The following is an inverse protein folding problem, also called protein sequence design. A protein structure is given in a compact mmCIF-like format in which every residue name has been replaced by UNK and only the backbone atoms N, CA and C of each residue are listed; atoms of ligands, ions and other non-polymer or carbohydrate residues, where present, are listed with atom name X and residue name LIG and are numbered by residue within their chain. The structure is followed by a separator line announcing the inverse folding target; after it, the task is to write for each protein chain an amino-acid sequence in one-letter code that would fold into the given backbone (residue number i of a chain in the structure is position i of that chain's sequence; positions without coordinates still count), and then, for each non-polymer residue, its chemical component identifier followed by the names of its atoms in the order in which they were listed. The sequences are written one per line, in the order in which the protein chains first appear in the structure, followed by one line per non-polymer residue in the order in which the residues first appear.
data_IF_834253044187
#
_entry.id   IF_834253044187
#
_cell.length_a   1.000
_cell.length_b   1.000
_cell.length_c   1.000
_cell.angle_alpha   90.00
_cell.angle_beta   90.00
_cell.angle_gamma   90.00
#
_symmetry.space_group_name_H-M   'P 1'
#
loop_
_entity.id
_entity.type
_entity.pdbx_description
1 polymer ?
#
# COMPACT_ATOMS: atom_id res chain seq x y z
N UNK A 1 78.82 28.28 15.99
CA UNK A 1 77.95 29.01 15.33
C UNK A 1 77.29 27.52 14.89
N UNK A 2 75.75 27.21 15.44
CA UNK A 2 74.83 26.27 14.91
C UNK A 2 73.20 26.59 16.01
N UNK A 3 72.26 27.53 15.98
CA UNK A 3 71.57 27.38 16.91
C UNK A 3 70.37 26.68 16.46
N UNK A 4 69.97 26.14 17.31
CA UNK A 4 68.99 24.54 17.23
C UNK A 4 67.62 25.27 16.72
N UNK A 5 67.62 26.29 15.55
CA UNK A 5 65.95 26.43 15.40
C UNK A 5 64.66 25.76 15.70
N UNK A 6 63.94 26.18 17.00
CA UNK A 6 62.71 26.09 16.91
C UNK A 6 61.76 25.97 15.83
N UNK A 7 60.59 25.44 16.01
CA UNK A 7 59.78 25.26 14.95
C UNK A 7 58.96 24.44 14.04
N UNK A 8 58.25 23.83 15.48
CA UNK A 8 56.53 23.37 14.88
C UNK A 8 55.78 23.94 16.55
N UNK A 9 54.52 24.28 16.26
CA UNK A 9 53.54 24.05 15.30
C UNK A 9 52.49 25.30 14.64
N UNK A 10 52.42 24.76 13.03
CA UNK A 10 51.53 26.06 12.29
C UNK A 10 50.39 25.05 11.97
N UNK A 11 50.24 24.64 12.84
CA UNK A 11 48.32 24.12 12.35
C UNK A 11 47.39 25.29 12.06
N UNK A 12 47.24 25.16 11.09
CA UNK A 12 46.56 25.97 10.53
C UNK A 12 45.95 25.67 8.89
N UNK A 13 45.63 24.28 9.10
CA UNK A 13 44.47 23.90 8.11
C UNK A 13 43.33 24.53 7.85
N UNK A 14 43.35 25.63 7.77
CA UNK A 14 41.95 26.44 7.18
C UNK A 14 40.38 25.97 7.04
N UNK A 15 40.30 26.29 8.41
CA UNK A 15 38.67 25.81 8.56
C UNK A 15 37.47 26.38 7.77
N UNK A 16 37.95 26.58 6.80
CA UNK A 16 36.55 27.60 5.62
C UNK A 16 36.51 26.25 4.91
N UNK A 17 36.90 25.03 4.80
CA UNK A 17 36.61 24.18 3.56
C UNK A 17 35.00 22.82 4.07
N UNK A 18 35.04 23.06 5.97
CA UNK A 18 34.20 22.50 6.48
C UNK A 18 32.71 22.77 6.33
N UNK A 19 32.14 24.30 6.14
CA UNK A 19 31.15 24.28 5.54
C UNK A 19 30.31 23.76 4.43
N UNK A 20 31.22 23.28 3.42
CA UNK A 20 30.39 22.72 2.48
C UNK A 20 30.17 21.38 2.33
N UNK A 21 31.48 20.50 2.89
CA UNK A 21 30.73 19.34 3.66
C UNK A 21 29.63 19.08 4.58
N UNK A 22 29.34 19.82 5.39
CA UNK A 22 28.06 19.81 6.24
C UNK A 22 27.02 20.14 5.59
N UNK A 23 27.29 21.16 4.26
CA UNK A 23 25.89 21.12 3.44
C UNK A 23 25.78 20.32 2.22
N UNK A 24 26.43 19.24 1.89
CA UNK A 24 26.41 18.56 1.28
C UNK A 24 25.77 17.17 2.31
N UNK A 25 26.25 16.87 3.34
CA UNK A 25 25.67 15.85 4.16
C UNK A 25 24.46 16.20 4.35
N UNK A 26 24.28 17.36 4.51
CA UNK A 26 22.54 17.84 4.84
C UNK A 26 21.86 17.80 3.64
N UNK A 27 22.19 17.92 2.62
CA UNK A 27 21.53 17.73 1.52
C UNK A 27 21.49 15.83 0.90
N UNK A 28 22.27 15.09 0.95
CA UNK A 28 22.61 13.52 1.13
C UNK A 28 21.47 13.10 2.16
N UNK A 29 21.43 13.56 3.22
CA UNK A 29 20.58 13.19 4.32
C UNK A 29 18.84 13.64 3.81
N UNK A 30 18.95 15.15 3.40
CA UNK A 30 17.37 15.26 2.90
C UNK A 30 16.88 14.47 1.80
N UNK A 31 17.24 13.79 0.88
CA UNK A 31 17.57 13.37 -0.20
C UNK A 31 17.47 11.94 0.12
N UNK A 32 18.34 11.26 1.07
CA UNK A 32 17.66 9.77 1.79
C UNK A 32 16.28 9.64 2.41
N UNK A 33 16.01 10.93 3.40
CA UNK A 33 14.82 10.61 4.08
C UNK A 33 13.48 11.17 3.20
N UNK A 34 13.93 11.90 2.04
CA UNK A 34 12.70 12.05 0.90
C UNK A 34 12.69 10.39 -0.18
N UNK A 35 13.47 10.04 -0.12
CA UNK A 35 13.92 8.70 -0.75
C UNK A 35 12.65 7.85 -0.40
N UNK A 36 13.28 7.83 1.34
CA UNK A 36 12.65 6.84 2.13
C UNK A 36 10.65 7.14 2.55
N UNK A 37 10.52 8.28 2.18
CA UNK A 37 9.08 8.87 2.07
C UNK A 37 8.55 8.08 1.09
N UNK A 38 9.22 9.11 0.25
CA UNK A 38 8.51 8.72 -1.11
C UNK A 38 8.22 7.02 -1.60
N UNK A 39 8.97 6.32 -1.09
CA UNK A 39 9.27 4.86 -0.90
C UNK A 39 7.99 4.05 -0.10
N UNK A 40 7.69 4.71 1.12
CA UNK A 40 6.40 4.90 2.05
C UNK A 40 5.20 5.15 1.18
N UNK A 41 5.22 6.26 0.36
CA UNK A 41 4.03 6.62 -0.31
C UNK A 41 3.72 6.12 -1.34
N UNK A 42 4.50 5.32 -2.40
CA UNK A 42 4.60 4.81 -3.49
C UNK A 42 4.27 3.46 -2.70
N UNK A 43 4.30 2.55 -1.94
CA UNK A 43 4.22 1.21 -1.62
C UNK A 43 3.16 1.34 -0.19
N UNK A 44 2.68 2.18 0.46
CA UNK A 44 1.44 2.60 1.32
C UNK A 44 1.49 1.77 1.91
N UNK A 45 1.73 2.02 3.59
CA UNK A 45 2.22 1.25 4.91
C UNK A 45 0.34 0.66 5.45
N UNK A 46 0.47 -0.74 5.02
CA UNK A 46 -0.99 -1.19 5.62
C UNK A 46 -0.42 -1.37 6.78
N UNK A 47 -1.23 -0.98 7.66
CA UNK A 47 -1.64 -1.50 9.24
C UNK A 47 -1.41 -3.03 9.48
N UNK A 48 -0.52 -4.15 10.10
CA UNK A 48 -0.34 -5.13 10.09
C UNK A 48 -1.62 -5.37 11.26
N UNK A 49 -2.57 -6.78 10.84
CA UNK A 49 -3.26 -7.47 11.53
C UNK A 49 -2.75 -8.56 12.80
N UNK A 50 -2.60 -8.72 13.76
CA UNK A 50 -2.18 -9.70 14.93
C UNK A 50 -1.82 -11.14 14.59
N UNK A 51 -1.78 -11.66 12.89
CA UNK A 51 -1.89 -12.71 12.70
C UNK A 51 -0.73 -13.71 12.17
N UNK A 52 0.42 -13.03 12.08
CA UNK A 52 1.43 -13.39 11.65
C UNK A 52 2.95 -13.43 12.25
N UNK A 53 3.32 -14.43 12.61
CA UNK A 53 4.50 -14.67 13.31
C UNK A 53 6.01 -13.54 12.64
N UNK A 54 6.49 -13.10 13.84
CA UNK A 54 7.51 -11.98 12.81
C UNK A 54 8.56 -12.30 13.22
N UNK A 55 9.79 -12.90 11.97
CA UNK A 55 10.81 -13.05 11.44
C UNK A 55 11.65 -11.75 11.33
N UNK A 56 12.13 -11.36 12.72
CA UNK A 56 13.05 -10.13 12.55
C UNK A 56 14.51 -10.98 12.14
N UNK A 57 14.71 -10.30 10.75
CA UNK A 57 16.17 -9.91 10.45
C UNK A 57 16.73 -8.96 10.49
N UNK A 58 17.57 -8.37 10.90
CA UNK A 58 18.26 -6.96 10.85
C UNK A 58 17.35 -5.70 10.78
N UNK A 59 16.26 -5.29 11.41
CA UNK A 59 15.00 -4.50 11.14
C UNK A 59 15.02 -3.60 10.02
N UNK A 60 14.81 -4.45 9.32
CA UNK A 60 14.09 -3.78 7.84
C UNK A 60 13.12 -5.04 7.78
N UNK A 61 11.72 -5.35 8.13
CA UNK A 61 10.59 -5.95 7.79
C UNK A 61 10.61 -5.71 6.17
N UNK A 62 11.45 -6.91 5.29
CA UNK A 62 11.45 -6.87 4.02
C UNK A 62 9.81 -7.62 3.20
N UNK A 63 8.54 -7.65 4.28
CA UNK A 63 7.60 -7.97 3.96
C UNK A 63 6.72 -6.77 3.77
N UNK A 64 7.29 -5.35 3.83
CA UNK A 64 6.52 -3.96 3.73
C UNK A 64 6.65 -4.11 2.17
N UNK A 65 7.22 -4.30 0.81
CA UNK A 65 6.93 -4.53 -0.36
C UNK A 65 6.85 -5.88 -1.08
N UNK A 66 6.41 -7.34 -0.52
CA UNK A 66 5.42 -8.25 -1.10
C UNK A 66 4.30 -8.13 -1.48
N UNK A 67 3.74 -8.00 -2.28
CA UNK A 67 2.49 -8.28 -3.16
C UNK A 67 2.01 -9.64 -2.90
N UNK A 68 2.59 -10.27 -2.80
CA UNK A 68 1.97 -12.26 -2.60
C UNK A 68 1.79 -11.93 -1.46
N UNK A 69 2.31 -11.99 -0.18
CA UNK A 69 2.33 -11.70 1.30
C UNK A 69 1.21 -11.04 1.12
N UNK A 70 0.64 -9.61 1.09
CA UNK A 70 -0.60 -8.70 1.17
C UNK A 70 -1.62 -9.29 0.70
N UNK A 71 -1.67 -10.08 -0.55
CA UNK A 71 -2.97 -10.77 -1.35
C UNK A 71 -3.21 -11.72 -0.31
N UNK A 72 -2.48 -12.59 0.37
CA UNK A 72 -2.67 -13.82 1.32
C UNK A 72 -3.31 -13.04 2.78
N UNK A 73 -3.23 -12.11 3.19
CA UNK A 73 -3.70 -10.99 4.00
C UNK A 73 -5.33 -10.89 3.37
N UNK A 74 -5.19 -10.53 2.36
CA UNK A 74 -6.77 -9.75 1.83
C UNK A 74 -7.40 -11.04 2.04
N UNK A 75 -7.03 -12.20 1.26
CA UNK A 75 -7.58 -13.58 1.40
C UNK A 75 -7.87 -14.04 2.35
N UNK A 76 -6.90 -13.95 3.56
CA UNK A 76 -7.56 -14.42 5.33
C UNK A 76 -8.23 -13.23 5.80
N UNK A 77 -8.21 -12.15 5.40
CA UNK A 77 -9.20 -10.77 6.08
C UNK A 77 -10.98 -11.56 5.15
N UNK A 78 -11.09 -11.47 3.73
CA UNK A 78 -11.95 -12.19 3.35
C UNK A 78 -12.79 -13.43 3.94
N UNK A 79 -11.92 -14.52 4.06
CA UNK A 79 -12.54 -15.81 5.03
C UNK A 79 -13.03 -15.28 6.76
N UNK A 80 -12.37 -14.30 6.98
CA UNK A 80 -12.66 -13.88 8.20
C UNK A 80 -14.27 -13.01 8.25
N UNK A 81 -14.10 -12.03 7.11
CA UNK A 81 -15.48 -11.45 7.33
C UNK A 81 -17.09 -12.66 6.43
N UNK A 82 -16.44 -13.97 5.71
CA UNK A 82 -17.15 -14.75 5.19
C UNK A 82 -17.83 -15.23 6.63
N UNK A 83 -17.02 -15.53 7.48
CA UNK A 83 -17.25 -16.40 9.15
C UNK A 83 -17.96 -15.32 9.67
N UNK A 84 -18.20 -14.23 9.70
CA UNK A 84 -18.53 -13.14 10.35
C UNK A 84 -19.96 -13.15 9.32
N UNK A 85 -20.28 -13.82 8.69
CA UNK A 85 -21.87 -13.82 7.47
C UNK A 85 -21.74 -12.16 6.68
N UNK A 86 -20.92 -11.43 6.37
CA UNK A 86 -20.24 -10.47 5.75
C UNK A 86 -20.13 -10.92 4.25
N UNK A 87 -20.30 -10.39 3.07
CA UNK A 87 -20.29 -10.70 1.95
C UNK A 87 -19.73 -8.72 1.21
N UNK A 88 -19.06 -8.60 0.89
CA UNK A 88 -18.12 -7.59 0.59
C UNK A 88 -17.63 -7.46 -0.74
N UNK A 89 -17.60 -6.70 -1.17
CA UNK A 89 -16.60 -6.34 -2.48
C UNK A 89 -15.75 -4.80 -2.58
N UNK A 90 -14.68 -5.57 -2.39
CA UNK A 90 -13.80 -4.21 -2.46
C UNK A 90 -13.62 -3.48 -3.48
N UNK A 91 -13.63 -2.03 -4.18
CA UNK A 91 -12.89 -1.37 -4.87
C UNK A 91 -12.36 -0.12 -4.61
N UNK A 92 -11.31 0.44 -5.65
CA UNK A 92 -10.76 1.62 -5.70
C UNK A 92 -11.12 2.82 -6.96
N UNK A 93 -12.14 2.41 -7.38
CA UNK A 93 -13.18 3.14 -8.25
C UNK A 93 -13.54 4.59 -8.22
N UNK A 94 -13.50 5.60 -8.82
CA UNK A 94 -13.49 7.03 -7.92
C UNK A 94 -15.19 6.52 -6.84
N UNK A 95 -15.35 7.73 -6.62
CA UNK A 95 -16.92 7.52 -5.86
C UNK A 95 -17.82 7.98 -6.44
N UNK A 96 -19.06 7.55 -6.96
CA UNK A 96 -19.85 8.25 -7.86
C UNK A 96 -20.95 9.48 -7.85
N UNK A 97 -20.53 10.24 -8.70
CA UNK A 97 -20.92 11.68 -8.57
C UNK A 97 -22.23 11.80 -8.04
N UNK A 98 -23.24 11.19 -8.36
CA UNK A 98 -24.51 11.00 -7.93
C UNK A 98 -24.55 10.08 -6.65
N UNK A 99 -24.41 10.51 -4.83
CA UNK A 99 -24.22 9.66 -3.79
C UNK A 99 -26.10 9.25 -3.39
N UNK A 100 -26.88 9.43 -3.86
CA UNK A 100 -28.36 9.16 -3.57
C UNK A 100 -29.01 7.48 -4.78
N UNK A 101 -28.56 7.90 -6.28
CA UNK A 101 -28.40 7.07 -7.10
C UNK A 101 -27.72 5.67 -7.17
N UNK A 102 -26.23 6.00 -6.14
CA UNK A 102 -25.35 4.88 -6.15
C UNK A 102 -25.88 4.18 -4.22
N UNK A 103 -26.32 5.10 -3.24
CA UNK A 103 -27.23 4.32 -2.41
C UNK A 103 -28.32 3.55 -2.31
N UNK A 104 -29.09 4.06 -3.48
CA UNK A 104 -30.40 3.08 -3.65
C UNK A 104 -29.51 2.19 -4.21
N UNK A 105 -28.52 1.94 -5.20
CA UNK A 105 -28.08 0.57 -5.87
C UNK A 105 -27.84 -0.21 -4.83
N UNK A 106 -27.02 0.41 -3.90
CA UNK A 106 -26.04 0.02 -2.80
C UNK A 106 -27.33 -0.93 -2.41
N UNK A 107 -28.30 -0.55 -1.35
CA UNK A 107 -29.41 -0.89 -0.67
C UNK A 107 -29.94 -2.40 -2.06
N UNK A 108 -30.42 -1.79 -3.08
CA UNK A 108 -30.72 -2.79 -3.91
C UNK A 108 -30.15 -4.21 -3.91
N UNK A 109 -28.50 -4.53 -4.20
CA UNK A 109 -27.60 -5.21 -4.23
C UNK A 109 -27.43 -5.87 -2.34
N UNK A 110 -27.15 -5.28 -1.80
CA UNK A 110 -27.34 -5.80 -0.47
C UNK A 110 -28.78 -6.67 -0.22
N UNK A 111 -30.18 -5.96 -0.73
CA UNK A 111 -31.26 -6.70 -1.12
C UNK A 111 -30.99 -7.67 -1.59
N UNK A 112 -30.91 -8.22 -2.32
CA UNK A 112 -30.89 -8.81 -3.59
C UNK A 112 -29.67 -9.74 -3.74
N UNK A 113 -28.06 -9.79 -2.80
CA UNK A 113 -27.63 -10.55 -3.20
C UNK A 113 -27.18 -10.52 -1.38
N UNK A 114 -27.28 -9.70 -0.57
CA UNK A 114 -26.74 -9.61 0.98
C UNK A 114 -24.94 -8.80 0.73
N UNK A 115 -25.03 -8.18 -0.80
CA UNK A 115 -23.40 -7.83 -1.06
C UNK A 115 -23.27 -6.26 -0.75
N UNK A 116 -22.20 -5.79 0.07
CA UNK A 116 -21.62 -4.46 0.35
C UNK A 116 -20.72 -4.16 -0.53
N UNK A 117 -21.06 -2.86 -0.89
CA UNK A 117 -19.46 -2.38 -1.64
C UNK A 117 -18.81 -1.42 -0.49
N UNK A 118 -17.57 -1.66 -0.93
CA UNK A 118 -16.27 -1.01 -0.16
C UNK A 118 -15.62 0.19 -0.99
N UNK A 119 -15.86 1.28 -1.20
CA UNK A 119 -15.04 2.23 -2.01
C UNK A 119 -13.68 3.14 -1.22
N UNK A 120 -12.71 2.39 -1.76
CA UNK A 120 -11.40 2.62 -0.94
C UNK A 120 -11.39 4.22 -1.77
N UNK A 121 -10.92 4.91 -0.59
CA UNK A 121 -10.75 6.51 -1.05
C UNK A 121 -9.57 6.54 -1.43
N UNK A 122 -8.34 6.28 -0.70
CA UNK A 122 -7.38 6.06 -1.58
C UNK A 122 -6.84 5.84 -2.52
N UNK A 123 -5.75 6.48 -3.59
CA UNK A 123 -4.75 6.27 -4.37
C UNK A 123 -4.30 4.60 -4.37
N UNK A 124 -4.65 3.74 -5.77
CA UNK A 124 -4.18 2.66 -5.59
C UNK A 124 -2.95 2.15 -5.61
N UNK A 125 -2.51 2.23 -4.61
CA UNK A 125 -0.87 1.75 -4.57
C UNK A 125 -0.62 -0.33 -4.91
N UNK A 126 0.11 -0.20 -5.71
CA UNK A 126 0.62 -2.04 -5.78
C UNK A 126 0.49 -2.97 -4.38
N UNK A 127 0.97 -2.44 -2.87
CA UNK A 127 0.36 -3.38 -2.72
C UNK A 127 -1.33 -3.40 -1.85
N UNK A 128 -2.28 -2.23 -1.94
CA UNK A 128 -3.52 -2.24 -2.25
C UNK A 128 -3.93 -2.91 -3.10
N UNK A 129 -3.75 -2.54 -4.39
CA UNK A 129 -4.22 -3.84 -5.67
C UNK A 129 -4.52 -5.08 -5.21
N UNK A 130 -3.03 -5.65 -4.78
CA UNK A 130 -2.75 -6.82 -4.06
C UNK A 130 -3.54 -7.49 -3.34
N UNK A 131 -3.58 -6.53 -2.30
CA UNK A 131 -4.68 -6.67 -1.19
C UNK A 131 -6.57 -7.40 -1.30
N UNK A 132 -6.63 -6.06 -2.53
CA UNK A 132 -8.17 -6.38 -2.72
C UNK A 132 -8.35 -7.30 -3.88
N UNK A 133 -6.82 -7.54 -4.63
CA UNK A 133 -7.34 -8.76 -5.41
C UNK A 133 -7.55 -10.00 -4.78
N UNK A 134 -6.41 -9.96 -3.82
CA UNK A 134 -6.32 -11.42 -2.92
C UNK A 134 -7.97 -11.61 -2.32
N UNK A 135 -8.38 -10.37 -1.57
CA UNK A 135 -9.61 -10.64 -1.16
C UNK A 135 -10.65 -10.71 -2.03
N UNK A 136 -11.42 -10.09 -3.35
CA UNK A 136 -12.27 -10.44 -3.62
C UNK A 136 -12.11 -11.54 -4.73
N UNK A 137 -10.81 -12.28 -4.57
CA UNK A 137 -10.65 -13.48 -5.49
C UNK A 137 -11.46 -14.35 -4.41
N UNK A 138 -11.51 -14.59 -3.21
CA UNK A 138 -12.08 -15.46 -2.33
C UNK A 138 -13.48 -14.70 -1.99
N UNK A 139 -14.11 -13.76 -2.27
CA UNK A 139 -15.41 -12.76 -2.35
C UNK A 139 -15.93 -13.50 -3.46
N UNK A 140 -15.19 -13.66 -4.80
CA UNK A 140 -15.95 -14.04 -6.00
C UNK A 140 -16.61 -15.33 -5.82
N UNK A 141 -15.50 -16.30 -5.31
CA UNK A 141 -15.82 -17.83 -4.93
C UNK A 141 -17.20 -18.20 -4.43
N UNK A 142 -16.96 -16.99 -3.31
CA UNK A 142 -18.02 -17.41 -1.94
C UNK A 142 -19.52 -16.77 -2.68
N UNK A 143 -19.43 -15.72 -3.63
CA UNK A 143 -20.43 -15.46 -4.12
C UNK A 143 -21.02 -15.87 -4.90
N UNK A 144 -20.26 -16.60 -5.86
CA UNK A 144 -20.15 -17.67 -7.06
C UNK A 144 -21.47 -18.88 -6.52
N UNK A 145 -20.82 -19.53 -5.33
CA UNK A 145 -21.06 -20.10 -4.88
C UNK A 145 -22.39 -20.26 -3.89
N UNK A 146 -22.88 -19.07 -3.69
CA UNK A 146 -23.90 -18.84 -2.53
C UNK A 146 -25.32 -18.62 -4.04
N UNK A 147 -25.00 -17.60 -4.88
CA UNK A 147 -25.63 -17.20 -5.87
C UNK A 147 -25.43 -17.44 -7.52
N UNK A 148 -24.87 -18.18 -7.43
CA UNK A 148 -24.57 -18.99 -8.96
C UNK A 148 -23.62 -17.62 -9.64
N UNK A 149 -23.06 -18.87 -10.74
CA UNK A 149 -22.39 -18.19 -11.76
C UNK A 149 -22.87 -16.86 -12.68
N UNK A 150 -24.10 -16.88 -13.45
CA UNK A 150 -24.97 -15.94 -13.84
C UNK A 150 -24.79 -14.46 -13.01
N UNK A 151 -25.25 -14.51 -11.40
CA UNK A 151 -25.12 -13.30 -10.65
C UNK A 151 -23.90 -12.91 -10.33
N UNK A 152 -22.75 -13.90 -10.60
CA UNK A 152 -21.49 -13.25 -10.82
C UNK A 152 -21.11 -12.82 -11.81
N UNK A 153 -21.15 -13.34 -12.94
CA UNK A 153 -21.44 -12.61 -14.44
C UNK A 153 -21.97 -10.95 -14.46
N UNK A 154 -23.42 -11.24 -13.72
CA UNK A 154 -23.90 -9.73 -13.97
C UNK A 154 -23.03 -8.77 -13.24
N UNK A 155 -22.60 -9.39 -11.64
CA UNK A 155 -21.63 -8.36 -10.95
C UNK A 155 -20.83 -7.54 -11.76
N UNK A 156 -19.55 -8.45 -12.36
CA UNK A 156 -18.65 -8.39 -13.56
C UNK A 156 -18.42 -7.63 -14.62
N UNK A 157 -20.22 -7.59 -14.93
CA UNK A 157 -20.56 -6.69 -16.26
C UNK A 157 -20.23 -4.98 -15.23
N UNK A 158 -20.64 -4.92 -13.90
CA UNK A 158 -20.12 -3.39 -13.38
C UNK A 158 -18.49 -2.79 -13.64
N UNK A 159 -18.29 -2.05 -14.24
CA UNK A 159 -16.98 -2.04 -14.24
C UNK A 159 -16.53 -1.21 -13.04
N UNK A 160 -17.15 -1.02 -12.23
CA UNK A 160 -16.58 -0.93 -10.92
C UNK A 160 -16.21 -2.05 -9.61
N UNK A 161 -16.28 -2.86 -10.77
CA UNK A 161 -16.29 -4.80 -9.51
C UNK A 161 -14.50 -4.86 -10.21
N UNK A 162 -14.52 -4.20 -11.42
CA UNK A 162 -13.27 -4.51 -12.12
C UNK A 162 -11.93 -3.63 -11.03
N UNK A 163 -10.99 -4.38 -10.80
CA UNK A 163 -9.54 -3.41 -10.05
C UNK A 163 -9.27 -2.34 -11.37
N UNK A 164 -8.43 -1.17 -10.94
CA UNK A 164 -8.06 -0.63 -11.98
C UNK A 164 -6.91 -1.40 -12.81
N UNK A 165 -6.77 -1.75 -14.09
CA UNK A 165 -5.96 -2.40 -14.56
C UNK A 165 -4.24 -1.23 -14.44
N UNK A 166 -3.36 -2.34 -14.43
CA UNK A 166 -2.29 -1.67 -14.50
C UNK A 166 -2.08 -0.84 -16.54
N UNK A 167 -2.13 0.47 -16.39
CA UNK A 167 -1.55 0.84 -17.69
C UNK A 167 -0.27 0.64 -17.34
N UNK A 168 0.02 -0.64 -17.84
CA UNK A 168 1.59 -0.77 -18.39
C UNK A 168 1.94 0.43 -19.46
N UNK A 169 2.66 1.56 -18.96
CA UNK A 169 2.85 2.93 -19.53
C UNK A 169 4.67 2.27 -19.97
N UNK A 170 4.38 1.97 -21.85
CA UNK A 170 5.39 1.75 -22.55
C UNK A 170 6.57 2.89 -22.07
#
# INVERSE_FOLDING_TARGET
MTELDSGRPEGAATWRRSRRIHVVAALVSLLAAGSVVWLFDTFGIVRPSDAVERQLVASVDLRIGDPTAVGQQGEARARADIAAGLLQWQTFAKQPRDADAEAERAQRLKARYGLAWVYKTTEPTPLALAFVSGYNRVMQAEFERRHGKAALDELLRDPRARLPQKDTAS
#
